data_IF_387323759641
#
_entry.id   IF_387323759641
#
_cell.length_a   1.000
_cell.length_b   1.000
_cell.length_c   1.000
_cell.angle_alpha   90.00
_cell.angle_beta   90.00
_cell.angle_gamma   90.00
#
_symmetry.space_group_name_H-M   'P 1'
#
loop_
_entity.id
_entity.type
_entity.pdbx_description
1 polymer ?
#
# COMPACT_ATOMS: atom_id res chain seq x y z
N UNK A 1 60.24 9.50 -65.12
CA UNK A 1 59.16 10.30 -63.93
C UNK A 1 58.28 8.84 -63.98
N UNK A 2 58.78 7.72 -63.06
CA UNK A 2 58.08 6.72 -63.17
C UNK A 2 58.05 4.97 -61.59
N UNK A 3 59.02 6.20 -60.70
CA UNK A 3 58.65 5.44 -59.54
C UNK A 3 58.59 6.27 -58.22
N UNK A 4 57.75 7.25 -59.01
CA UNK A 4 56.89 7.95 -57.15
C UNK A 4 55.20 8.05 -57.25
N UNK A 5 54.53 6.68 -58.06
CA UNK A 5 53.44 6.72 -57.50
C UNK A 5 52.88 5.68 -56.77
N UNK A 6 53.80 4.64 -57.26
CA UNK A 6 53.52 3.53 -56.12
C UNK A 6 53.40 3.17 -54.24
N UNK A 7 53.85 4.39 -54.25
CA UNK A 7 54.36 4.64 -52.58
C UNK A 7 52.78 4.97 -52.11
N UNK A 8 51.78 6.29 -52.49
CA UNK A 8 50.82 6.59 -52.43
C UNK A 8 49.75 5.75 -52.62
N UNK A 9 50.11 4.38 -53.11
CA UNK A 9 48.26 3.36 -52.84
C UNK A 9 48.93 1.93 -52.23
N UNK A 10 49.51 2.66 -50.90
CA UNK A 10 50.11 1.44 -49.78
C UNK A 10 49.45 2.36 -48.89
N UNK A 11 48.60 3.37 -48.42
CA UNK A 11 48.24 4.19 -46.74
C UNK A 11 46.67 3.60 -46.95
N UNK A 12 46.21 3.18 -47.49
CA UNK A 12 44.56 2.90 -47.80
C UNK A 12 43.57 1.73 -47.57
N UNK A 13 44.51 0.96 -46.34
CA UNK A 13 43.32 -0.05 -45.97
C UNK A 13 44.09 -0.30 -44.49
N UNK A 14 44.00 0.17 -43.65
CA UNK A 14 44.64 0.09 -42.07
C UNK A 14 43.01 0.06 -41.83
N UNK A 15 42.12 -0.79 -42.12
CA UNK A 15 40.81 -1.13 -41.20
C UNK A 15 41.15 -2.50 -41.13
N UNK A 16 41.96 -2.72 -39.71
CA UNK A 16 42.42 -4.01 -38.89
C UNK A 16 40.88 -3.96 -38.29
N UNK A 17 40.28 -5.28 -38.74
CA UNK A 17 39.09 -5.83 -37.70
C UNK A 17 37.81 -5.86 -38.64
N UNK A 18 36.85 -6.53 -38.48
CA UNK A 18 35.24 -6.63 -39.37
C UNK A 18 34.68 -5.73 -38.99
N UNK A 19 34.47 -5.25 -40.23
CA UNK A 19 33.27 -3.96 -40.30
C UNK A 19 32.11 -4.44 -39.54
N UNK A 20 31.46 -5.61 -39.74
CA UNK A 20 30.47 -6.03 -38.70
C UNK A 20 30.65 -6.41 -37.41
N UNK A 21 31.85 -6.36 -37.01
CA UNK A 21 31.95 -5.91 -35.34
C UNK A 21 32.09 -4.73 -34.78
N UNK A 22 32.53 -3.79 -35.55
CA UNK A 22 32.89 -2.92 -35.47
C UNK A 22 31.41 -1.80 -35.06
N UNK A 23 30.46 -2.06 -36.13
CA UNK A 23 29.15 -1.49 -36.06
C UNK A 23 28.39 -2.48 -35.10
N UNK A 24 28.41 -3.42 -34.79
CA UNK A 24 28.21 -3.73 -33.39
C UNK A 24 28.68 -3.42 -32.17
N UNK A 25 29.74 -2.82 -32.11
CA UNK A 25 30.16 -2.44 -30.82
C UNK A 25 29.70 -0.92 -30.80
N UNK A 26 29.51 -0.49 -31.60
CA UNK A 26 29.33 1.11 -32.24
C UNK A 26 27.83 1.12 -31.68
N UNK A 27 27.00 0.20 -31.93
CA UNK A 27 25.43 -0.32 -31.58
C UNK A 27 25.55 -0.55 -29.57
N UNK A 28 26.07 -1.76 -29.60
CA UNK A 28 26.17 -1.33 -28.03
C UNK A 28 26.63 -0.11 -27.18
N UNK A 29 27.31 0.69 -27.69
CA UNK A 29 27.85 1.66 -27.22
C UNK A 29 26.43 2.86 -26.74
N UNK A 30 25.76 2.62 -28.22
CA UNK A 30 24.52 3.79 -28.41
C UNK A 30 23.65 2.85 -27.18
N UNK A 31 23.61 1.51 -26.86
CA UNK A 31 22.37 1.11 -26.33
C UNK A 31 22.59 1.26 -24.80
N UNK A 32 24.10 1.31 -24.42
CA UNK A 32 24.38 1.04 -23.13
C UNK A 32 24.49 2.44 -21.97
N UNK A 33 23.81 2.36 -21.19
CA UNK A 33 23.47 2.90 -20.02
C UNK A 33 24.53 3.22 -18.81
N UNK A 34 25.41 1.97 -18.98
CA UNK A 34 26.47 1.59 -17.94
C UNK A 34 27.54 2.34 -18.05
N UNK A 35 28.45 3.25 -17.60
CA UNK A 35 29.66 4.01 -17.91
C UNK A 35 30.66 2.85 -18.09
N UNK A 36 30.73 2.34 -17.38
CA UNK A 36 31.44 0.84 -16.92
C UNK A 36 31.90 0.15 -18.31
N UNK A 37 30.33 0.01 -18.60
CA UNK A 37 30.24 -1.24 -20.34
C UNK A 37 30.87 0.05 -21.21
N UNK A 38 30.23 0.96 -21.59
CA UNK A 38 30.83 2.00 -22.15
C UNK A 38 32.33 2.21 -22.71
N UNK A 39 33.05 2.20 -21.59
CA UNK A 39 34.47 2.15 -21.53
C UNK A 39 35.20 0.88 -21.76
N UNK A 40 34.62 -0.37 -21.30
CA UNK A 40 35.03 -1.14 -22.04
C UNK A 40 34.72 -1.29 -23.30
N UNK A 41 33.97 -0.91 -23.88
CA UNK A 41 33.43 -0.90 -25.11
C UNK A 41 34.32 0.08 -26.82
N UNK A 42 34.40 1.21 -25.91
CA UNK A 42 35.56 1.76 -26.46
C UNK A 42 37.18 1.13 -26.21
N UNK A 43 37.59 0.78 -25.60
CA UNK A 43 38.78 0.10 -25.28
C UNK A 43 39.33 -1.08 -26.22
N UNK A 44 37.99 -1.78 -26.39
CA UNK A 44 37.88 -3.28 -27.38
C UNK A 44 38.02 -2.36 -28.58
N UNK A 45 37.08 -1.60 -29.26
CA UNK A 45 36.80 -1.03 -30.65
C UNK A 45 38.29 -0.34 -30.94
N UNK A 46 39.16 0.18 -29.88
CA UNK A 46 40.26 0.88 -30.22
C UNK A 46 41.46 -0.19 -30.62
N UNK A 47 41.47 -0.82 -29.90
CA UNK A 47 42.38 -2.27 -29.35
C UNK A 47 42.08 -2.94 -30.77
N UNK A 48 40.73 -2.92 -31.67
CA UNK A 48 40.31 -3.89 -32.70
C UNK A 48 41.04 -2.76 -34.07
N UNK A 49 40.40 -1.64 -33.94
CA UNK A 49 41.06 -0.87 -34.98
C UNK A 49 42.67 -0.56 -35.25
N UNK A 50 42.99 -0.92 -33.94
CA UNK A 50 45.19 -0.48 -33.90
C UNK A 50 45.54 -2.17 -34.38
N UNK A 51 44.85 -3.00 -34.48
CA UNK A 51 45.29 -4.75 -34.84
C UNK A 51 46.27 -4.98 -33.64
N UNK A 52 45.66 -4.48 -32.46
CA UNK A 52 46.26 -5.45 -30.80
C UNK A 52 45.55 -6.67 -30.52
N UNK A 53 44.43 -6.45 -31.67
CA UNK A 53 43.63 -7.89 -30.89
C UNK A 53 42.71 -8.52 -32.70
N UNK A 54 42.67 -9.79 -32.73
CA UNK A 54 42.33 -10.40 -33.83
C UNK A 54 40.79 -10.47 -33.44
N UNK A 55 39.75 -10.63 -35.01
CA UNK A 55 38.36 -10.46 -34.83
C UNK A 55 37.36 -11.44 -33.48
N UNK A 56 38.47 -12.45 -33.58
CA UNK A 56 37.60 -13.56 -32.61
C UNK A 56 38.02 -13.63 -31.62
N UNK A 57 38.90 -13.26 -31.12
CA UNK A 57 39.24 -12.77 -29.66
C UNK A 57 38.58 -11.55 -29.19
N UNK A 58 38.22 -10.43 -29.57
CA UNK A 58 37.49 -9.46 -29.64
C UNK A 58 35.86 -9.56 -29.49
N UNK A 59 35.35 -10.66 -30.34
CA UNK A 59 34.09 -10.97 -30.40
C UNK A 59 34.31 -12.15 -29.43
N UNK A 60 35.13 -12.86 -29.08
CA UNK A 60 34.71 -13.99 -27.33
C UNK A 60 34.53 -12.93 -26.53
N UNK A 61 35.69 -11.56 -25.90
CA UNK A 61 35.04 -10.97 -25.37
C UNK A 61 34.67 -9.83 -25.19
N UNK A 62 34.01 -9.55 -26.38
CA UNK A 62 32.27 -9.06 -26.11
C UNK A 62 31.45 -9.39 -26.07
N UNK A 63 30.85 -10.87 -26.41
CA UNK A 63 30.13 -12.03 -25.88
C UNK A 63 30.36 -12.20 -24.66
N UNK A 64 31.38 -12.17 -24.25
CA UNK A 64 31.55 -12.92 -22.28
C UNK A 64 31.30 -11.73 -21.74
N UNK A 65 31.62 -10.53 -22.14
CA UNK A 65 30.84 -9.48 -21.26
C UNK A 65 29.60 -8.58 -21.23
N UNK A 66 29.22 -8.87 -22.29
CA UNK A 66 28.00 -8.60 -23.06
C UNK A 66 27.01 -9.66 -22.22
N UNK A 67 27.04 -10.87 -22.01
CA UNK A 67 26.48 -11.74 -21.12
C UNK A 67 26.96 -10.94 -19.97
N UNK A 68 27.57 -11.04 -19.23
CA UNK A 68 27.77 -10.39 -17.91
C UNK A 68 26.70 -8.60 -17.84
N UNK A 69 26.86 -8.15 -18.71
CA UNK A 69 26.21 -7.08 -18.73
C UNK A 69 24.47 -6.74 -18.90
N UNK A 70 23.99 -7.89 -19.81
CA UNK A 70 23.02 -8.13 -19.21
C UNK A 70 21.92 -9.03 -18.30
N UNK A 71 23.25 -9.67 -17.37
CA UNK A 71 23.08 -10.36 -16.02
C UNK A 71 22.48 -8.96 -15.33
N UNK A 72 23.37 -8.36 -15.32
CA UNK A 72 23.32 -7.07 -14.20
C UNK A 72 21.91 -6.18 -14.85
N UNK A 73 21.85 -6.53 -15.53
CA UNK A 73 20.60 -5.38 -15.79
C UNK A 73 19.56 -6.37 -15.26
N UNK A 74 19.48 -7.75 -15.02
CA UNK A 74 18.26 -8.20 -14.57
C UNK A 74 18.29 -8.12 -13.33
N UNK A 75 19.16 -8.40 -12.70
CA UNK A 75 19.36 -8.15 -11.09
C UNK A 75 19.23 -7.11 -10.68
N UNK A 76 19.67 -5.64 -11.41
CA UNK A 76 19.12 -4.09 -11.09
C UNK A 76 17.68 -3.99 -11.39
N UNK A 77 16.85 -4.73 -12.32
CA UNK A 77 15.73 -4.08 -12.15
C UNK A 77 14.60 -5.26 -10.94
N UNK A 78 15.30 -6.04 -10.18
CA UNK A 78 14.69 -6.50 -9.08
C UNK A 78 14.93 -5.44 -7.62
N UNK A 79 16.08 -4.35 -7.63
CA UNK A 79 16.51 -3.89 -6.47
C UNK A 79 16.19 -2.07 -6.90
N UNK A 80 15.24 -2.14 -7.66
CA UNK A 80 14.15 -0.83 -8.58
C UNK A 80 13.12 -1.02 -8.09
N UNK A 81 12.35 -2.17 -7.94
CA UNK A 81 10.92 -2.34 -7.60
C UNK A 81 10.68 -1.88 -6.03
N UNK A 82 11.80 -1.69 -5.12
CA UNK A 82 11.16 -1.07 -3.98
C UNK A 82 10.80 0.45 -3.60
N UNK A 83 11.26 1.19 -4.74
CA UNK A 83 10.84 2.79 -4.26
C UNK A 83 10.38 3.66 -5.25
N UNK A 84 9.73 3.16 -6.39
CA UNK A 84 8.22 3.74 -7.46
C UNK A 84 7.83 2.93 -8.28
N UNK A 85 6.19 3.19 -8.82
CA UNK A 85 5.74 2.32 -8.82
C UNK A 85 5.45 1.80 -10.28
N UNK A 86 5.34 0.50 -10.54
CA UNK A 86 5.46 -0.85 -11.24
C UNK A 86 5.20 -0.46 -13.00
N UNK A 87 5.81 -0.92 -13.70
CA UNK A 87 5.58 -0.69 -15.21
C UNK A 87 6.35 -2.27 -15.66
N UNK A 88 4.80 -3.25 -16.03
CA UNK A 88 5.12 -4.51 -16.24
C UNK A 88 5.94 -4.87 -16.80
N UNK A 89 6.84 -6.16 -16.73
CA UNK A 89 7.64 -7.24 -17.75
C UNK A 89 6.26 -8.49 -17.66
N UNK A 90 5.12 -7.96 -18.97
CA UNK A 90 5.04 -9.53 -19.73
C UNK A 90 4.52 -10.51 -18.33
N UNK A 91 3.45 -10.48 -17.86
CA UNK A 91 3.07 -10.78 -16.69
C UNK A 91 2.22 -12.49 -16.92
N UNK A 92 3.00 -12.87 -17.11
CA UNK A 92 2.32 -14.74 -16.95
C UNK A 92 0.79 -14.90 -16.23
N UNK A 93 -0.11 -14.23 -16.66
CA UNK A 93 -1.60 -14.29 -15.80
C UNK A 93 -1.70 -15.47 -14.30
N UNK A 94 -0.67 -16.56 -14.57
CA UNK A 94 -0.39 -17.52 -13.76
C UNK A 94 0.18 -17.48 -12.29
N UNK A 95 1.32 -15.93 -13.10
CA UNK A 95 2.11 -15.65 -11.35
C UNK A 95 1.42 -14.46 -11.02
N UNK A 96 0.98 -13.82 -11.94
CA UNK A 96 -0.14 -12.56 -10.89
C UNK A 96 -1.71 -13.47 -10.11
N UNK A 97 -1.53 -14.68 -10.59
CA UNK A 97 -2.60 -15.04 -9.71
C UNK A 97 -1.99 -15.94 -8.55
N UNK A 98 -0.89 -16.62 -8.74
CA UNK A 98 -0.61 -16.67 -7.52
C UNK A 98 -0.08 -15.73 -6.56
N UNK A 99 0.81 -15.15 -6.98
CA UNK A 99 0.75 -13.50 -6.63
C UNK A 99 -0.18 -13.48 -5.57
N UNK A 100 -1.58 -12.96 -6.70
CA UNK A 100 -2.87 -12.56 -5.72
C UNK A 100 -3.53 -13.37 -4.16
N UNK A 101 -3.45 -15.17 -4.84
CA UNK A 101 -3.85 -15.82 -4.13
C UNK A 101 -2.71 -15.89 -2.98
N UNK A 102 -1.42 -16.09 -2.88
CA UNK A 102 -0.55 -15.89 -1.80
C UNK A 102 -0.40 -14.90 -0.91
N UNK A 103 -0.27 -13.96 -1.54
CA UNK A 103 -0.78 -12.28 -0.98
C UNK A 103 -2.25 -12.67 -0.07
N UNK A 104 -3.30 -13.07 -0.29
CA UNK A 104 -4.42 -12.85 0.26
C UNK A 104 -4.50 -13.87 1.28
N UNK A 105 -3.56 -14.90 0.93
CA UNK A 105 -3.66 -16.19 2.09
C UNK A 105 -2.82 -15.65 3.20
N UNK A 106 -1.59 -15.13 2.82
CA UNK A 106 -0.47 -14.73 3.71
C UNK A 106 -0.89 -13.74 4.57
N UNK A 107 -1.48 -12.83 4.01
CA UNK A 107 -2.89 -11.78 5.19
C UNK A 107 -3.25 -12.40 5.89
N UNK A 108 -4.12 -13.17 5.72
CA UNK A 108 -5.19 -13.76 6.28
C UNK A 108 -5.02 -14.52 7.66
N UNK A 109 -3.40 -15.13 6.93
CA UNK A 109 -2.55 -16.20 7.82
C UNK A 109 -1.77 -15.33 9.07
N UNK A 110 -1.46 -13.85 8.79
CA UNK A 110 -0.59 -13.05 9.15
C UNK A 110 -2.33 -12.40 10.48
N UNK A 111 -2.79 -12.49 9.93
CA UNK A 111 -4.35 -11.68 10.85
C UNK A 111 -4.72 -12.64 12.16
N UNK A 112 -4.47 -13.95 11.29
CA UNK A 112 -5.36 -15.02 12.66
C UNK A 112 -3.62 -15.38 13.37
N UNK A 113 -2.63 -15.10 13.20
CA UNK A 113 -1.48 -15.37 13.84
C UNK A 113 -1.27 -14.10 14.80
N UNK A 114 -1.81 -13.06 14.35
CA UNK A 114 -1.66 -11.88 15.30
C UNK A 114 -2.77 -12.00 16.40
N UNK A 115 -4.13 -12.46 16.02
CA UNK A 115 -5.14 -12.69 16.85
C UNK A 115 -5.27 -14.07 17.64
N UNK A 116 -4.49 -14.90 17.45
CA UNK A 116 -3.98 -15.98 18.03
C UNK A 116 -2.81 -15.02 19.41
N UNK A 117 -1.42 -14.58 19.36
CA UNK A 117 -0.39 -14.29 19.64
C UNK A 117 -1.19 -12.98 20.58
N UNK A 118 -2.39 -12.40 20.49
CA UNK A 118 -2.99 -11.37 21.10
C UNK A 118 -3.61 -12.05 22.22
N UNK A 119 -4.47 -12.82 21.95
CA UNK A 119 -5.54 -13.99 22.84
C UNK A 119 -4.38 -15.01 23.41
N UNK A 120 -3.28 -15.31 23.12
CA UNK A 120 -2.77 -16.12 24.17
C UNK A 120 -1.53 -15.67 25.00
N UNK A 121 -0.72 -14.56 24.47
CA UNK A 121 0.55 -14.22 25.17
C UNK A 121 0.37 -12.95 26.11
N UNK A 122 -1.00 -12.10 26.63
CA UNK A 122 -0.99 -11.14 27.31
C UNK A 122 -1.80 -11.29 28.56
N UNK A 123 -1.68 -10.37 29.38
CA UNK A 123 -2.98 -10.93 30.37
C UNK A 123 -4.44 -9.79 30.42
N UNK A 124 -5.11 -10.72 31.48
CA UNK A 124 -6.75 -10.04 30.77
C UNK A 124 -6.81 -8.66 30.31
N UNK A 125 -5.88 -7.52 30.95
CA UNK A 125 -5.90 -6.09 30.74
C UNK A 125 -5.26 -5.77 29.71
N UNK A 126 -3.99 -6.03 29.75
CA UNK A 126 -3.16 -5.80 28.15
C UNK A 126 -3.70 -6.49 27.34
N UNK A 127 -4.40 -7.32 26.94
CA UNK A 127 -5.45 -7.32 25.91
C UNK A 127 -6.12 -6.61 25.44
N UNK A 128 -6.99 -6.05 26.17
CA UNK A 128 -7.70 -4.92 26.03
C UNK A 128 -7.33 -3.95 25.73
N UNK A 129 -6.38 -3.00 26.11
CA UNK A 129 -5.69 -2.00 25.98
C UNK A 129 -5.09 -1.69 24.75
N UNK A 130 -4.46 -2.99 24.48
CA UNK A 130 -3.27 -3.50 23.12
C UNK A 130 -4.17 -3.22 22.06
N UNK A 131 -5.00 -4.18 22.17
CA UNK A 131 -6.26 -4.05 20.68
C UNK A 131 -6.76 -2.60 20.96
N UNK A 132 -6.96 -1.82 21.78
CA UNK A 132 -7.72 -0.22 21.54
C UNK A 132 -6.44 0.35 21.07
N UNK A 133 -5.38 0.27 21.88
CA UNK A 133 -4.22 1.13 20.76
C UNK A 133 -4.20 0.47 19.55
N UNK A 134 -4.39 -0.76 18.50
CA UNK A 134 -4.07 -0.97 17.39
C UNK A 134 -5.15 -0.72 16.31
N UNK A 135 -6.59 -0.57 16.96
CA UNK A 135 -7.71 -0.11 16.39
C UNK A 135 -7.46 1.88 16.18
N UNK A 136 -7.21 2.02 17.24
CA UNK A 136 -7.13 3.78 17.26
C UNK A 136 -5.97 4.17 16.17
N UNK A 137 -4.90 3.28 16.03
CA UNK A 137 -3.91 3.51 15.47
C UNK A 137 -4.25 3.44 13.82
N UNK A 138 -5.35 2.12 13.63
CA UNK A 138 -5.93 2.10 11.85
C UNK A 138 -6.44 3.22 11.55
N UNK A 139 -7.56 3.25 12.45
CA UNK A 139 -8.52 5.00 12.61
C UNK A 139 -7.71 5.94 12.43
N UNK A 140 -6.68 6.57 12.74
CA UNK A 140 -5.41 7.42 12.95
C UNK A 140 -5.19 7.51 11.27
N UNK A 141 -4.37 5.80 10.83
CA UNK A 141 -3.64 6.01 9.92
C UNK A 141 -4.51 5.88 8.62
N UNK A 142 -5.93 5.18 8.68
CA UNK A 142 -7.23 5.71 7.94
C UNK A 142 -7.15 7.15 7.76
N UNK A 143 -7.40 8.35 8.58
CA UNK A 143 -7.80 9.59 8.91
C UNK A 143 -6.60 10.20 7.91
N UNK A 144 -5.25 9.85 7.78
CA UNK A 144 -4.36 10.16 7.35
C UNK A 144 -4.25 10.12 6.13
N UNK A 145 -4.90 8.70 5.76
CA UNK A 145 -4.78 8.23 4.03
C UNK A 145 -6.03 9.12 3.58
N UNK A 146 -6.59 9.83 4.10
CA UNK A 146 -7.74 10.70 3.69
C UNK A 146 -7.60 12.09 2.89
N UNK A 147 -5.94 12.40 3.36
CA UNK A 147 -5.82 13.58 3.08
C UNK A 147 -4.61 13.31 1.69
N UNK A 148 -4.74 12.05 1.50
CA UNK A 148 -3.80 12.07 0.70
C UNK A 148 -4.05 11.60 -1.05
N UNK A 149 -5.46 10.77 -1.02
CA UNK A 149 -5.87 10.41 -2.54
C UNK A 149 -6.96 9.45 -2.38
N UNK A 150 -7.68 8.68 -1.43
CA UNK A 150 -8.64 8.15 -1.63
C UNK A 150 -9.86 8.57 -0.57
N UNK A 151 -11.11 8.89 -0.25
CA UNK A 151 -11.91 9.34 0.71
C UNK A 151 -12.79 7.97 0.61
N UNK A 152 -13.49 6.93 -0.70
CA UNK A 152 -14.02 5.64 -0.09
C UNK A 152 -13.46 4.69 0.57
N UNK A 153 -11.90 4.65 -0.05
CA UNK A 153 -11.17 3.63 0.68
C UNK A 153 -10.86 3.93 2.26
N UNK A 154 -10.73 5.39 2.60
CA UNK A 154 -10.13 5.40 4.32
C UNK A 154 -12.12 5.24 4.99
N UNK A 155 -13.00 5.58 4.33
CA UNK A 155 -14.36 5.59 4.76
C UNK A 155 -14.61 3.92 5.26
N UNK A 156 -14.02 3.08 4.36
CA UNK A 156 -14.14 1.58 4.80
C UNK A 156 -12.92 1.82 5.77
N UNK A 157 -11.74 1.62 6.03
CA UNK A 157 -11.13 1.70 7.07
C UNK A 157 -11.60 2.01 8.51
N UNK A 158 -11.63 2.83 8.26
CA UNK A 158 -12.20 4.02 9.38
C UNK A 158 -13.50 2.89 9.77
N UNK A 159 -14.24 2.56 9.48
CA UNK A 159 -15.61 1.79 9.73
C UNK A 159 -15.24 0.60 10.51
N UNK A 160 -14.42 -0.14 9.62
CA UNK A 160 -13.33 -1.63 10.31
C UNK A 160 -12.72 -1.10 11.54
N UNK A 161 -12.19 -0.19 11.59
CA UNK A 161 -11.53 0.30 12.99
C UNK A 161 -12.43 0.40 14.53
N UNK A 162 -13.35 1.38 13.91
CA UNK A 162 -15.01 1.38 14.43
C UNK A 162 -15.58 0.38 15.17
N UNK A 163 -16.11 -0.56 14.37
CA UNK A 163 -16.51 -1.57 14.54
C UNK A 163 -15.50 -2.46 15.39
N UNK A 164 -14.38 -2.53 15.24
CA UNK A 164 -13.85 -3.50 15.93
C UNK A 164 -13.57 -2.63 17.73
N UNK A 165 -13.49 -1.05 17.47
CA UNK A 165 -13.54 -0.57 18.81
C UNK A 165 -14.53 -1.05 19.41
N UNK A 166 -15.73 -1.27 18.90
CA UNK A 166 -16.88 -1.70 19.46
C UNK A 166 -17.03 -3.09 20.63
N UNK A 167 -16.54 -3.92 19.22
CA UNK A 167 -16.79 -5.24 19.31
C UNK A 167 -15.52 -5.23 20.64
N UNK A 168 -14.10 -4.64 20.64
CA UNK A 168 -12.99 -4.82 21.70
C UNK A 168 -13.80 -4.19 22.85
N UNK A 169 -14.53 -3.25 22.95
CA UNK A 169 -15.45 -3.25 24.40
C UNK A 169 -16.01 -4.29 24.56
N UNK A 170 -17.02 -4.60 24.23
CA UNK A 170 -17.54 -6.04 24.10
C UNK A 170 -16.78 -7.18 25.08
N UNK A 171 -15.50 -7.48 24.32
CA UNK A 171 -14.89 -8.80 24.55
C UNK A 171 -14.31 -8.38 25.97
N UNK A 172 -13.73 -7.10 26.39
CA UNK A 172 -13.33 -6.49 27.92
C UNK A 172 -14.26 -6.61 28.76
N UNK A 173 -15.01 -6.16 28.68
CA UNK A 173 -16.49 -6.22 29.72
C UNK A 173 -16.29 -7.46 29.74
N UNK A 174 -16.61 -7.83 28.59
CA UNK A 174 -17.18 -9.87 29.08
C UNK A 174 -16.11 -11.16 29.75
N UNK A 175 -14.76 -10.11 29.63
CA UNK A 175 -13.77 -10.72 30.77
C UNK A 175 -13.80 -9.87 32.21
N UNK A 176 -14.82 -9.44 32.24
CA UNK A 176 -14.51 -8.88 33.66
C UNK A 176 -14.09 -7.64 34.01
N UNK A 177 -13.12 -7.15 33.31
CA UNK A 177 -12.00 -6.39 33.50
C UNK A 177 -12.78 -4.71 33.71
N UNK A 178 -13.57 -4.42 33.01
CA UNK A 178 -13.97 -3.11 33.28
C UNK A 178 -15.25 -3.12 33.16
N UNK A 179 -16.05 -1.94 34.34
CA UNK A 179 -16.69 -1.54 35.10
C UNK A 179 -18.22 -1.29 33.72
N UNK A 180 -19.36 -1.18 33.82
CA UNK A 180 -20.18 -1.52 33.37
C UNK A 180 -20.41 0.02 32.78
N UNK A 181 -19.55 1.05 34.24
CA UNK A 181 -20.03 2.62 33.64
C UNK A 181 -19.08 3.06 32.62
N UNK A 182 -17.92 2.40 33.02
CA UNK A 182 -16.58 2.42 32.17
C UNK A 182 -16.80 1.91 30.88
N UNK A 183 -18.29 1.29 30.40
CA UNK A 183 -17.91 0.63 29.36
C UNK A 183 -18.82 1.69 28.39
N UNK A 184 -19.96 2.35 29.21
CA UNK A 184 -21.45 3.56 28.70
C UNK A 184 -19.93 4.28 28.49
N UNK A 185 -19.13 4.57 29.38
CA UNK A 185 -18.45 5.87 29.03
C UNK A 185 -17.52 5.80 27.94
N UNK A 186 -16.83 4.59 27.13
CA UNK A 186 -15.87 4.05 26.23
C UNK A 186 -17.14 4.07 25.06
N UNK A 187 -18.60 3.69 25.06
CA UNK A 187 -18.75 3.72 24.32
C UNK A 187 -19.58 4.81 23.38
N UNK A 188 -19.98 5.67 24.63
CA UNK A 188 -19.81 7.32 23.94
C UNK A 188 -19.10 7.75 23.66
N UNK A 189 -17.74 8.17 24.15
CA UNK A 189 -16.77 8.24 23.35
C UNK A 189 -16.57 7.93 22.39
N UNK A 190 -16.34 6.25 21.66
CA UNK A 190 -16.22 6.02 20.38
C UNK A 190 -17.57 6.67 19.42
N UNK A 191 -19.06 6.32 20.19
CA UNK A 191 -19.86 7.28 19.64
C UNK A 191 -19.35 8.70 18.82
N UNK A 192 -19.24 9.62 19.75
CA UNK A 192 -19.00 10.88 20.14
C UNK A 192 -17.56 10.94 18.79
N UNK A 193 -16.35 10.40 19.19
CA UNK A 193 -15.41 10.01 17.97
C UNK A 193 -16.50 9.96 16.39
N UNK A 194 -16.73 9.12 16.21
CA UNK A 194 -17.52 8.51 14.82
C UNK A 194 -17.91 9.66 14.64
N UNK A 195 -18.83 9.76 15.48
CA UNK A 195 -19.74 11.48 14.85
C UNK A 195 -18.84 12.51 14.31
N UNK A 196 -18.22 12.88 15.34
CA UNK A 196 -16.76 13.80 14.58
C UNK A 196 -16.15 13.75 13.70
N UNK A 197 -16.08 12.24 13.40
CA UNK A 197 -15.39 11.91 12.08
C UNK A 197 -16.54 11.71 10.67
N UNK A 198 -17.39 11.64 11.15
CA UNK A 198 -18.90 11.20 10.14
C UNK A 198 -18.87 13.19 9.78
N UNK A 199 -18.87 13.90 10.48
CA UNK A 199 -19.34 15.36 10.18
C UNK A 199 -17.84 15.77 9.46
N UNK A 200 -16.86 15.24 9.45
CA UNK A 200 -15.52 15.79 8.68
C UNK A 200 -15.48 15.07 6.98
N UNK A 201 -15.88 13.78 7.70
CA UNK A 201 -15.88 13.08 6.21
C UNK A 201 -17.53 13.28 5.19
N UNK A 202 -18.11 13.89 5.80
CA UNK A 202 -19.68 14.20 5.34
C UNK A 202 -20.45 13.05 4.45
N UNK A 203 -19.88 11.88 5.58
CA UNK A 203 -20.30 10.49 5.25
C UNK A 203 -21.73 9.83 6.01
N UNK A 204 -22.53 9.40 5.59
CA UNK A 204 -23.92 8.85 6.25
C UNK A 204 -23.34 7.39 6.46
N UNK A 205 -22.48 6.67 5.74
CA UNK A 205 -22.07 5.19 6.15
C UNK A 205 -21.31 5.13 7.64
N UNK A 206 -20.71 6.17 7.73
CA UNK A 206 -20.13 6.21 9.50
C UNK A 206 -21.39 6.51 10.38
N UNK A 207 -21.85 7.32 10.17
CA UNK A 207 -22.98 7.61 10.93
C UNK A 207 -24.31 5.73 11.26
N UNK A 208 -24.30 5.25 10.30
CA UNK A 208 -25.16 3.97 10.19
C UNK A 208 -24.18 3.13 11.08
N UNK A 209 -22.76 3.10 10.76
CA UNK A 209 -22.07 2.34 11.75
C UNK A 209 -21.95 2.73 13.23
N UNK A 210 -22.13 3.86 13.45
CA UNK A 210 -22.10 3.95 14.27
C UNK A 210 -23.26 3.73 15.54
N UNK A 211 -24.66 3.83 14.51
CA UNK A 211 -25.81 3.39 15.06
C UNK A 211 -26.09 2.15 15.47
N UNK A 212 -25.73 1.36 14.72
CA UNK A 212 -25.49 -0.41 14.62
C UNK A 212 -24.85 -0.75 15.38
N UNK A 213 -23.43 -0.26 15.42
CA UNK A 213 -22.58 -0.70 16.72
C UNK A 213 -22.60 -0.38 17.91
N UNK A 214 -23.53 0.83 18.31
CA UNK A 214 -23.87 1.39 19.81
C UNK A 214 -24.83 0.60 19.97
N UNK A 215 -25.97 0.16 19.22
CA UNK A 215 -27.21 -0.64 19.44
C UNK A 215 -26.81 -2.19 19.86
N UNK A 216 -25.75 -2.62 19.28
CA UNK A 216 -25.52 -4.05 19.42
C UNK A 216 -24.54 -4.28 20.51
N UNK A 217 -23.65 -3.06 21.04
CA UNK A 217 -22.78 -3.19 22.13
C UNK A 217 -23.74 -2.74 22.83
N UNK A 218 -25.43 -2.05 23.52
CA UNK A 218 -25.58 -1.96 24.47
C UNK A 218 -26.27 -3.11 24.84
N UNK A 219 -26.98 -3.80 24.17
CA UNK A 219 -27.53 -5.36 24.69
C UNK A 219 -26.92 -6.35 25.21
N UNK A 220 -25.56 -6.86 25.23
CA UNK A 220 -24.58 -7.50 25.92
C UNK A 220 -24.85 -6.83 27.25
N UNK A 221 -24.19 -5.27 27.85
CA UNK A 221 -24.32 -4.51 28.67
C UNK A 221 -25.50 -4.77 29.73
N UNK A 222 -26.29 -4.96 29.60
CA UNK A 222 -27.85 -4.77 30.41
C UNK A 222 -27.56 -6.07 30.80
N UNK A 223 -26.81 -6.39 32.46
CA UNK A 223 -27.05 -7.31 33.11
C UNK A 223 -28.46 -7.85 33.76
N UNK A 224 -29.21 -8.67 33.63
CA UNK A 224 -30.72 -9.06 34.08
C UNK A 224 -31.11 -9.05 35.40
N UNK A 225 -29.85 -8.86 36.45
CA UNK A 225 -29.90 -8.38 37.47
C UNK A 225 -30.05 -7.53 38.06
N UNK A 226 -29.33 -6.63 37.83
CA UNK A 226 -29.48 -4.64 37.71
C UNK A 226 -30.22 -3.92 36.95
N UNK A 227 -31.12 -4.59 36.54
CA UNK A 227 -31.95 -3.75 35.53
C UNK A 227 -32.44 -2.21 35.52
N UNK A 228 -33.21 -1.96 36.39
CA UNK A 228 -33.71 -0.82 36.75
C UNK A 228 -32.42 0.50 37.10
N UNK A 229 -30.79 -0.25 37.24
CA UNK A 229 -30.45 1.33 37.60
C UNK A 229 -29.37 1.88 36.06
N UNK A 230 -28.70 0.51 35.95
CA UNK A 230 -28.40 0.27 34.49
C UNK A 230 -29.05 0.74 33.23
N UNK A 231 -30.75 0.36 33.11
CA UNK A 231 -31.46 0.63 31.99
C UNK A 231 -31.52 2.55 32.08
N UNK A 232 -31.56 2.93 33.28
CA UNK A 232 -31.16 4.55 32.93
C UNK A 232 -30.25 4.82 32.50
N UNK A 233 -29.06 4.22 32.81
CA UNK A 233 -27.66 4.89 32.43
C UNK A 233 -27.51 4.43 30.63
N UNK A 234 -28.44 3.10 30.60
CA UNK A 234 -28.63 2.99 28.98
C UNK A 234 -29.47 3.99 27.97
N UNK A 235 -30.47 4.43 28.41
CA UNK A 235 -31.23 4.98 27.80
C UNK A 235 -30.59 6.63 27.94
N UNK A 236 -29.97 7.14 29.46
CA UNK A 236 -29.37 8.47 29.03
C UNK A 236 -27.99 8.42 27.79
N UNK A 237 -27.62 7.22 27.44
CA UNK A 237 -26.26 7.34 26.64
C UNK A 237 -26.83 6.99 24.92
N UNK A 238 -28.43 6.38 24.82
CA UNK A 238 -29.12 6.45 24.23
C UNK A 238 -29.61 7.74 23.32
N UNK A 239 -30.38 8.45 24.52
CA UNK A 239 -30.62 9.72 24.11
C UNK A 239 -30.03 10.49 23.39
N UNK A 240 -28.28 10.84 24.20
CA UNK A 240 -27.28 11.25 23.59
C UNK A 240 -27.36 11.34 22.59
N UNK A 241 -27.43 9.91 22.45
CA UNK A 241 -27.00 9.32 21.24
C UNK A 241 -28.23 9.38 19.93
N UNK A 242 -29.37 9.71 19.98
CA UNK A 242 -30.14 9.92 18.87
C UNK A 242 -30.07 11.21 18.93
N UNK A 243 -30.35 12.33 19.87
CA UNK A 243 -29.58 13.89 19.41
C UNK A 243 -28.51 13.82 18.86
N UNK A 244 -27.35 13.33 19.54
CA UNK A 244 -26.11 13.29 17.98
C UNK A 244 -26.48 12.64 16.98
N UNK A 245 -27.32 11.87 16.46
CA UNK A 245 -27.80 11.33 15.66
C UNK A 245 -28.86 12.05 14.53
N UNK A 246 -29.83 13.22 15.10
CA UNK A 246 -30.41 14.28 14.45
C UNK A 246 -29.27 15.37 14.60
N UNK A 247 -28.04 15.79 14.49
CA UNK A 247 -27.66 17.00 14.00
C UNK A 247 -27.48 16.57 12.78
N UNK A 248 -27.88 17.48 11.90
CA UNK A 248 -27.84 17.07 10.34
C UNK A 248 -26.14 17.71 9.40
N UNK A 249 -26.03 16.77 8.81
CA UNK A 249 -24.56 17.10 8.60
C UNK A 249 -25.04 18.08 7.56
N UNK A 250 -24.04 18.93 6.88
CA UNK A 250 -24.41 20.20 6.06
C UNK A 250 -24.89 19.50 3.98
N UNK A 251 -24.38 18.14 3.87
CA UNK A 251 -24.88 17.63 2.48
C UNK A 251 -26.59 17.76 3.03
N UNK A 252 -27.00 17.10 3.44
CA UNK A 252 -28.53 16.68 3.86
C UNK A 252 -29.16 18.27 3.94
N UNK A 253 -28.86 19.14 4.22
CA UNK A 253 -29.38 20.65 4.29
C UNK A 253 -29.42 20.73 2.67
N UNK A 254 -29.15 19.68 1.75
CA UNK A 254 -28.74 20.61 0.37
C UNK A 254 -30.17 19.30 -0.29
N UNK A 255 -30.32 18.42 -0.11
CA UNK A 255 -31.14 17.48 -0.08
C UNK A 255 -32.61 17.56 0.10
N UNK A 256 -32.83 18.67 1.33
CA UNK A 256 -33.77 19.09 1.58
C UNK A 256 -34.34 20.69 0.99
N UNK A 257 -33.40 21.03 1.29
CA UNK A 257 -33.49 22.32 0.05
C UNK A 257 -34.02 21.98 -1.13
N UNK A 258 -33.37 20.95 -2.32
CA UNK A 258 -34.03 20.69 -3.39
C UNK A 258 -34.80 20.18 -3.17
N UNK A 259 -35.20 19.26 -2.13
CA UNK A 259 -37.22 18.58 -2.03
C UNK A 259 -37.78 20.05 -1.68
N UNK A 260 -37.19 20.70 -1.14
CA UNK A 260 -38.59 22.11 -0.60
C UNK A 260 -38.75 23.09 -2.08
N UNK A 261 -37.58 22.57 -3.05
CA UNK A 261 -37.42 23.70 -4.14
C UNK A 261 -38.84 22.94 -5.15
N UNK A 262 -38.58 21.29 -4.91
CA UNK A 262 -39.56 20.53 -6.21
C UNK A 262 -40.60 20.19 -5.05
N UNK A 263 -41.34 20.92 -4.45
CA UNK A 263 -42.01 20.99 -3.66
C UNK A 263 -43.32 22.16 -3.87
N UNK A 264 -42.48 23.26 -4.07
CA UNK A 264 -42.86 24.37 -4.51
C UNK A 264 -42.82 25.16 -5.98
N UNK A 265 -42.56 24.25 -6.60
CA UNK A 265 -42.83 24.54 -8.22
C UNK A 265 -43.81 23.83 -8.61
#
# INVERSE_FOLDING_TARGET
>A
MEQNTREVENVNNIYHGNPALHQRIQQLIRESEEPEFTLFLNQLGNALWNGQINDTTAEEDLNKNHAIYQTKRQQQSVVRDIEKPVETPKKSVEFAVGAGILGVTGAIFLLAAFWLFAMNFMSNLAKGLSFYGILLLVILVSELWVRKKQEKFSVGMTGVGLSGLFLNTLVIHGYGILNNVLAFVLIALITAMTFFLSYKKDSGVLRIIALLGSVICLFPLMEYDKLPTYLETGVMVLMIQIVAAFVPTKKEQKAIWVLQMIMQA
#
